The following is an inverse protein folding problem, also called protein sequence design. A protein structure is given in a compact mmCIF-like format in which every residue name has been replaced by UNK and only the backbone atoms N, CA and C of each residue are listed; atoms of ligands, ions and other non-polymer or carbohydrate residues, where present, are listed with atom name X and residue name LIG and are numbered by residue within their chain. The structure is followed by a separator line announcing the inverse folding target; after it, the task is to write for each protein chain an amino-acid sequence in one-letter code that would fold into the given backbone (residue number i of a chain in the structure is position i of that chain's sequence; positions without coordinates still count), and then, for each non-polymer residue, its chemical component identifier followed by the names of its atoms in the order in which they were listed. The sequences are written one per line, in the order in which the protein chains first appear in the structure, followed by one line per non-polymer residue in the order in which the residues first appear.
data_IF_928035988667
#
_entry.id   IF_928035988667
#
_cell.length_a   1.000
_cell.length_b   1.000
_cell.length_c   1.000
_cell.angle_alpha   90.00
_cell.angle_beta   90.00
_cell.angle_gamma   90.00
#
_symmetry.space_group_name_H-M   'P 1'
#
loop_
_entity.id
_entity.type
_entity.pdbx_description
1 polymer ?
#
# COMPACT_ATOMS: atom_id res chain seq x y z
N UNK A 1 -13.92 -52.08 0.16
CA UNK A 1 -12.65 -52.02 0.90
C UNK A 1 -11.29 -51.96 0.19
N UNK A 2 -10.80 -50.65 -0.25
CA UNK A 2 -9.91 -50.12 -0.75
C UNK A 2 -9.30 -48.96 -0.56
N UNK A 3 -10.09 -48.46 0.25
CA UNK A 3 -9.91 -46.83 0.33
C UNK A 3 -8.69 -46.42 1.38
N UNK A 4 -8.23 -47.42 2.03
CA UNK A 4 -7.01 -47.54 3.41
C UNK A 4 -5.46 -47.88 2.48
N UNK A 5 -5.57 -48.32 0.84
CA UNK A 5 -4.42 -48.58 0.52
C UNK A 5 -4.14 -47.54 -0.64
N UNK A 6 -4.51 -46.23 -0.10
CA UNK A 6 -3.63 -45.00 -0.78
C UNK A 6 -3.23 -44.04 0.76
N UNK A 7 -3.50 -44.85 2.06
CA UNK A 7 -2.71 -44.81 3.10
C UNK A 7 -1.33 -45.03 3.28
N UNK A 8 -0.49 -45.70 1.92
CA UNK A 8 0.71 -46.35 2.02
C UNK A 8 1.55 -44.75 2.80
N UNK A 9 2.26 -45.09 3.68
CA UNK A 9 2.95 -43.99 4.55
C UNK A 9 3.64 -43.10 3.32
N UNK A 10 4.22 -43.72 2.63
CA UNK A 10 4.87 -42.81 1.73
C UNK A 10 4.15 -41.72 1.06
N UNK A 11 3.02 -41.60 0.59
CA UNK A 11 1.86 -40.91 0.58
C UNK A 11 1.40 -39.28 1.40
N UNK A 12 1.23 -39.99 2.58
CA UNK A 12 1.25 -39.12 3.91
C UNK A 12 2.17 -38.13 3.98
N UNK A 13 3.60 -38.61 4.26
CA UNK A 13 4.86 -38.14 4.01
C UNK A 13 5.12 -37.22 3.06
N UNK A 14 5.22 -36.91 1.93
CA UNK A 14 4.87 -36.21 0.61
C UNK A 14 3.70 -35.51 0.86
N UNK A 15 2.44 -35.74 0.93
CA UNK A 15 1.22 -34.79 1.13
C UNK A 15 1.48 -33.80 2.37
N UNK A 16 2.22 -34.45 3.56
CA UNK A 16 2.26 -33.14 4.76
C UNK A 16 3.52 -32.29 3.97
N UNK A 17 4.61 -32.60 3.65
CA UNK A 17 5.42 -31.83 3.12
C UNK A 17 4.94 -30.65 1.75
N UNK A 18 4.30 -31.00 1.21
CA UNK A 18 3.33 -29.56 0.28
C UNK A 18 2.39 -29.04 1.70
N UNK A 19 1.65 -29.67 2.14
CA UNK A 19 0.72 -28.70 3.08
C UNK A 19 1.60 -27.83 3.78
N UNK A 20 3.03 -28.57 4.46
CA UNK A 20 3.89 -27.58 5.59
C UNK A 20 4.64 -26.27 4.08
N UNK A 21 4.79 -26.90 3.22
CA UNK A 21 5.65 -25.78 2.28
C UNK A 21 4.33 -24.74 1.43
N UNK A 22 3.05 -25.01 1.69
CA UNK A 22 2.31 -24.24 0.85
C UNK A 22 1.58 -23.53 2.22
N UNK A 23 1.41 -23.83 3.62
CA UNK A 23 1.02 -22.89 4.81
C UNK A 23 2.66 -21.80 5.09
N UNK A 24 3.37 -22.37 4.92
CA UNK A 24 4.77 -21.48 5.14
C UNK A 24 4.95 -20.50 4.09
N UNK A 25 4.66 -20.63 2.98
CA UNK A 25 4.54 -20.39 1.72
C UNK A 25 3.46 -18.61 1.68
N UNK A 26 2.03 -19.48 2.01
CA UNK A 26 1.19 -18.63 2.61
C UNK A 26 1.08 -17.58 3.51
N UNK A 27 1.74 -18.27 4.77
CA UNK A 27 1.81 -17.49 5.96
C UNK A 27 2.91 -16.60 5.90
N UNK A 28 3.89 -16.94 5.20
CA UNK A 28 5.21 -15.72 4.60
C UNK A 28 4.13 -14.45 3.55
N UNK A 29 3.40 -14.75 2.60
CA UNK A 29 2.88 -14.21 1.68
C UNK A 29 1.29 -13.39 2.00
N UNK A 30 0.90 -13.61 3.21
CA UNK A 30 -0.27 -12.95 3.85
C UNK A 30 0.48 -12.00 4.96
N UNK A 31 1.53 -12.27 5.47
CA UNK A 31 2.32 -11.40 6.27
C UNK A 31 2.73 -10.47 5.49
N UNK A 32 4.26 -10.75 4.69
CA UNK A 32 4.39 -9.94 4.00
C UNK A 32 3.74 -8.70 3.42
N UNK A 33 2.74 -9.37 2.25
CA UNK A 33 1.49 -8.91 1.61
C UNK A 33 0.66 -7.66 2.14
N UNK A 34 0.52 -8.09 3.79
CA UNK A 34 -0.41 -7.59 4.75
C UNK A 34 0.70 -5.78 5.01
N UNK A 35 2.10 -5.72 5.54
CA UNK A 35 3.14 -4.98 5.68
C UNK A 35 3.19 -4.02 4.31
N UNK A 36 3.63 -5.52 3.13
CA UNK A 36 4.15 -4.36 2.08
C UNK A 36 2.46 -3.48 1.35
N UNK A 37 1.47 -3.83 1.60
CA UNK A 37 0.09 -3.18 1.44
C UNK A 37 0.35 -1.86 2.04
N UNK A 38 0.22 -2.37 3.41
CA UNK A 38 0.19 -0.70 4.36
C UNK A 38 1.27 0.18 4.55
N UNK A 39 2.73 -0.18 4.47
CA UNK A 39 3.80 0.86 3.78
C UNK A 39 3.16 1.81 2.82
N UNK A 40 3.94 1.57 1.88
CA UNK A 40 3.50 2.08 0.51
C UNK A 40 2.22 3.34 0.61
N UNK A 41 1.45 2.16 1.22
CA UNK A 41 -0.16 3.15 0.83
C UNK A 41 -0.02 4.34 1.62
N UNK A 42 0.57 4.06 3.18
CA UNK A 42 0.57 5.12 4.36
C UNK A 42 1.24 6.08 3.37
N UNK A 43 2.56 5.84 2.87
CA UNK A 43 3.42 6.53 2.25
C UNK A 43 2.90 7.58 1.07
N UNK A 44 2.06 6.74 0.53
CA UNK A 44 1.19 7.79 -0.67
C UNK A 44 0.33 8.61 -0.81
N UNK A 45 -0.74 8.63 0.91
CA UNK A 45 -1.58 9.39 1.50
C UNK A 45 -0.93 10.14 2.27
N UNK A 46 0.24 9.79 2.27
CA UNK A 46 1.07 11.22 3.13
C UNK A 46 1.81 12.19 1.74
N UNK A 47 1.65 11.53 0.75
CA UNK A 47 2.62 12.21 -0.42
C UNK A 47 0.98 12.85 -1.07
N UNK A 48 0.22 12.23 -1.05
CA UNK A 48 -0.88 12.88 -1.42
C UNK A 48 -1.45 14.39 -0.67
N UNK A 49 -1.56 14.06 0.66
CA UNK A 49 -1.55 15.11 1.32
C UNK A 49 -0.77 16.39 1.33
N UNK A 50 0.70 15.78 0.84
CA UNK A 50 1.58 17.41 1.11
C UNK A 50 1.58 17.69 -0.19
N UNK A 51 0.69 17.22 -1.63
CA UNK A 51 0.84 17.40 -2.85
C UNK A 51 -0.29 18.67 -2.86
N UNK A 52 -1.67 18.23 -2.07
CA UNK A 52 -2.79 19.14 -2.11
C UNK A 52 -2.79 20.15 -1.29
N UNK A 53 -1.82 20.03 -0.30
CA UNK A 53 -1.74 21.33 0.77
C UNK A 53 -0.44 22.66 0.03
N UNK A 54 0.72 21.33 -1.03
CA UNK A 54 1.22 22.20 -2.14
C UNK A 54 0.89 23.33 -2.69
N UNK A 55 -0.28 22.72 -3.50
CA UNK A 55 -1.32 23.47 -4.36
C UNK A 55 -2.39 24.25 -3.92
N UNK A 56 -3.11 24.13 -2.91
CA UNK A 56 -3.77 25.46 -1.85
C UNK A 56 -2.36 26.36 -1.76
N UNK A 57 -1.78 26.22 -1.14
CA UNK A 57 -0.81 26.98 -0.73
C UNK A 57 -0.19 27.76 -1.71
N UNK A 58 0.40 27.21 -3.20
CA UNK A 58 0.76 27.91 -4.05
C UNK A 58 -0.09 28.78 -5.12
N UNK A 59 -1.54 28.05 -4.47
CA UNK A 59 -2.97 29.30 -5.01
C UNK A 59 -3.41 30.49 -4.41
N UNK A 60 -2.95 30.37 -2.91
CA UNK A 60 -3.14 31.09 -1.75
C UNK A 60 -1.77 31.89 -1.87
N UNK A 61 -0.99 31.90 -2.27
CA UNK A 61 0.46 32.73 -2.36
C UNK A 61 0.15 33.60 -3.96
N UNK A 62 -0.26 32.87 -5.13
CA UNK A 62 -0.47 33.23 -6.02
C UNK A 62 -1.51 34.72 -6.19
N UNK A 63 -2.45 34.16 -5.58
CA UNK A 63 -3.33 34.91 -5.31
C UNK A 63 -3.93 36.06 -4.95
N UNK A 64 -3.01 35.72 -3.12
CA UNK A 64 -2.56 37.34 -2.14
C UNK A 64 -1.31 38.42 -2.98
N UNK A 65 0.05 37.50 -3.72
CA UNK A 65 0.73 38.02 -4.63
C UNK A 65 0.15 39.30 -5.82
N UNK A 66 -1.34 38.64 -6.93
CA UNK A 66 -1.59 39.02 -7.72
C UNK A 66 -2.96 39.99 -6.93
N UNK A 67 -3.24 39.96 -5.78
CA UNK A 67 -3.80 41.30 -5.32
C UNK A 67 -3.51 42.48 -4.73
N UNK A 68 -2.01 41.85 -4.16
CA UNK A 68 -1.39 42.80 -3.56
C UNK A 68 -1.16 43.72 -4.46
N UNK A 69 0.07 43.30 -5.97
CA UNK A 69 0.06 44.11 -7.43
C UNK A 69 -1.09 44.94 -7.33
N UNK A 70 -2.24 44.56 -7.61
CA UNK A 70 -3.22 44.98 -8.28
C UNK A 70 -3.61 46.61 -7.44
N UNK A 71 -3.37 46.28 -5.96
CA UNK A 71 -4.05 47.12 -5.03
C UNK A 71 -2.50 48.35 -4.68
N UNK A 72 -1.22 48.02 -5.39
CA UNK A 72 -0.14 48.73 -4.91
C UNK A 72 -0.05 49.72 -6.87
N UNK A 73 -1.32 50.05 -7.24
CA UNK A 73 -1.04 51.31 -8.05
C UNK A 73 -2.12 51.89 -7.76
N UNK A 74 -1.52 53.21 -7.50
CA UNK A 74 -2.65 54.05 -6.65
C UNK A 74 -3.51 54.54 -7.80
N UNK A 75 -4.47 54.55 -7.72
CA UNK A 75 -5.65 55.16 -8.30
C UNK A 75 -5.57 56.62 -8.97
N UNK A 76 -4.79 57.57 -9.33
CA UNK A 76 -4.04 58.38 -9.76
C UNK A 76 -5.86 59.33 -9.81
#
# INVERSE_FOLDING_TARGET
MMILKSFIPGNLISLHMTIINSVVMAGLYYRFLTTLSIGPSYIFLLRARVMEEREERTESYFYTHYTNKRTACPKS
#
